data_IF_287475611929
#
_entry.id   IF_287475611929
#
_cell.length_a   1.000
_cell.length_b   1.000
_cell.length_c   1.000
_cell.angle_alpha   90.00
_cell.angle_beta   90.00
_cell.angle_gamma   90.00
#
_symmetry.space_group_name_H-M   'P 1'
#
loop_
_entity.id
_entity.type
_entity.pdbx_description
1 polymer ?
#
# COMPACT_ATOMS: atom_id res chain seq x y z
N UNK A 1 -1.57 0.76 -3.29
CA UNK A 1 -2.05 1.04 -2.10
C UNK A 1 -2.22 0.31 -0.87
N UNK A 2 -2.11 0.23 0.22
CA UNK A 2 -1.67 -0.30 1.39
C UNK A 2 -3.02 -0.36 2.36
N UNK A 3 -3.24 -1.32 2.49
CA UNK A 3 -4.71 -0.97 3.12
C UNK A 3 -4.02 -1.62 5.00
N UNK A 4 -5.17 -0.99 6.08
CA UNK A 4 -4.60 -1.26 7.62
C UNK A 4 -6.34 -1.05 7.91
N UNK A 5 -6.67 -2.50 8.66
CA UNK A 5 -7.57 -2.43 9.53
C UNK A 5 -6.63 -2.86 11.06
N UNK A 6 -7.00 -1.25 11.69
CA UNK A 6 -6.10 -1.24 13.04
C UNK A 6 -6.66 -1.89 14.29
N UNK A 7 -7.71 -2.65 14.27
CA UNK A 7 -8.22 -3.83 15.64
C UNK A 7 -9.00 -4.57 15.49
N UNK A 8 -9.17 -6.01 16.07
CA UNK A 8 -7.60 -6.51 15.50
C UNK A 8 -6.90 -6.05 14.81
N UNK A 9 -5.78 -5.18 15.12
CA UNK A 9 -4.51 -4.94 13.85
C UNK A 9 -4.30 -5.65 12.98
N UNK A 10 -5.02 -6.03 11.69
CA UNK A 10 -5.46 -6.88 10.64
C UNK A 10 -5.04 -5.80 9.40
N UNK A 11 -3.51 -6.37 9.23
CA UNK A 11 -2.91 -6.19 8.17
C UNK A 11 -3.31 -6.71 7.01
N UNK A 12 -3.66 -6.14 5.63
CA UNK A 12 -4.12 -6.48 4.64
C UNK A 12 -3.75 -5.63 3.50
N UNK A 13 -2.60 -6.24 2.70
CA UNK A 13 -1.82 -5.92 1.74
C UNK A 13 -2.88 -5.98 0.45
N UNK A 14 -4.09 -4.71 0.38
CA UNK A 14 -5.33 -5.12 -0.69
C UNK A 14 -4.17 -3.83 -1.81
N UNK A 15 -5.18 -4.47 -3.09
CA UNK A 15 -4.18 -4.42 -4.33
C UNK A 15 -5.25 -3.38 -4.70
N UNK A 16 -4.96 -2.11 -5.51
CA UNK A 16 -5.70 -1.57 -6.33
C UNK A 16 -6.84 -2.69 -7.17
N UNK A 17 -8.08 -2.05 -6.98
CA UNK A 17 -9.52 -2.76 -7.26
C UNK A 17 -9.25 -2.77 -8.79
N UNK A 18 -8.89 -1.85 -9.91
CA UNK A 18 -8.95 -1.52 -11.10
C UNK A 18 -8.30 -2.94 -11.67
N UNK A 19 -8.89 -3.16 -13.41
CA UNK A 19 -7.82 -3.75 -14.13
C UNK A 19 -6.77 -3.27 -14.66
N UNK A 20 -6.25 -2.39 -14.67
CA UNK A 20 -5.08 -1.63 -15.24
C UNK A 20 -5.11 -0.44 -14.66
N UNK A 21 -3.54 -0.09 -14.03
CA UNK A 21 -2.94 0.75 -13.54
C UNK A 21 -2.14 2.01 -14.35
N UNK A 22 -2.92 2.62 -14.79
CA UNK A 22 -3.26 3.96 -16.00
C UNK A 22 -4.15 4.77 -16.02
N UNK A 23 -3.70 6.55 -16.43
CA UNK A 23 -4.87 7.49 -16.61
C UNK A 23 -6.25 7.01 -17.14
N UNK A 24 -6.24 6.19 -18.77
CA UNK A 24 -7.03 5.41 -19.34
C UNK A 24 -7.19 4.30 -18.91
N UNK A 25 -8.40 3.51 -18.31
CA UNK A 25 -8.62 2.46 -17.97
C UNK A 25 -8.17 1.29 -19.25
N UNK A 26 -8.24 1.94 -20.44
CA UNK A 26 -7.65 1.10 -21.83
C UNK A 26 -6.02 1.18 -21.98
N UNK A 27 -5.63 2.21 -21.56
CA UNK A 27 -3.72 2.15 -21.66
C UNK A 27 -3.11 1.23 -20.18
N UNK A 28 -1.70 1.23 -20.25
CA UNK A 28 -1.51 0.44 -19.07
C UNK A 28 -1.56 -1.15 -19.13
N UNK A 29 -0.35 -1.63 -18.03
CA UNK A 29 -0.47 -2.69 -17.76
C UNK A 29 -2.07 -3.55 -17.52
N UNK A 30 -2.49 -4.32 -17.85
CA UNK A 30 -3.41 -5.18 -17.40
C UNK A 30 -2.89 -6.08 -16.53
N UNK A 31 -3.79 -6.56 -15.05
CA UNK A 31 -3.10 -7.37 -14.38
C UNK A 31 -3.73 -8.73 -14.73
N UNK A 32 -2.63 -9.51 -14.21
CA UNK A 32 -2.56 -10.85 -14.14
C UNK A 32 -3.30 -11.68 -13.76
N UNK A 33 -3.90 -11.29 -12.39
CA UNK A 33 -4.81 -11.82 -11.77
C UNK A 33 -6.25 -11.44 -10.95
N UNK A 34 -6.84 -11.33 -11.17
CA UNK A 34 -8.70 -10.28 -10.26
C UNK A 34 -7.63 -9.79 -9.01
N UNK A 35 -8.41 -8.65 -8.84
CA UNK A 35 -8.01 -8.47 -7.02
C UNK A 35 -9.12 -9.80 -6.15
N UNK A 36 -8.14 -10.16 -5.17
CA UNK A 36 -8.46 -11.15 -3.97
C UNK A 36 -9.39 -10.30 -3.56
N UNK A 37 -9.98 -9.50 -3.50
CA UNK A 37 -11.12 -9.01 -3.07
C UNK A 37 -11.91 -7.73 -3.05
N UNK A 38 -12.88 -7.51 -3.04
CA UNK A 38 -13.36 -6.21 -3.93
C UNK A 38 -13.99 -5.00 -2.46
N UNK A 39 -13.80 -4.00 -2.43
CA UNK A 39 -14.27 -3.01 -1.88
C UNK A 39 -15.53 -3.49 -0.93
N UNK A 40 -16.31 -3.84 -1.31
CA UNK A 40 -17.50 -5.07 -0.53
C UNK A 40 -17.05 -6.03 0.47
N UNK A 41 -15.55 -6.87 0.41
CA UNK A 41 -15.41 -7.66 1.30
C UNK A 41 -14.55 -7.33 2.00
N UNK A 42 -14.11 -5.61 2.19
CA UNK A 42 -13.27 -5.34 3.25
C UNK A 42 -14.30 -5.15 4.58
N UNK A 43 -13.77 -4.82 5.62
CA UNK A 43 -14.43 -5.19 6.98
C UNK A 43 -15.00 -3.83 7.21
N UNK A 44 -16.15 -3.49 7.69
CA UNK A 44 -16.55 -2.50 8.34
C UNK A 44 -16.15 -1.36 9.32
N UNK A 45 -15.45 -2.17 9.72
CA UNK A 45 -14.26 -1.23 10.80
C UNK A 45 -12.77 -0.99 10.53
N UNK A 46 -12.90 -0.93 9.12
CA UNK A 46 -11.34 0.09 8.44
C UNK A 46 -11.35 1.49 8.40
N UNK A 47 -10.48 1.51 9.45
CA UNK A 47 -9.80 3.02 10.34
C UNK A 47 -8.97 3.46 9.71
N UNK A 48 -7.27 3.16 8.43
CA UNK A 48 -7.07 4.00 8.51
C UNK A 48 -6.60 3.05 7.18
N UNK A 49 -6.13 3.82 5.97
CA UNK A 49 -5.01 3.59 4.58
C UNK A 49 -3.89 4.44 4.99
N UNK A 50 -3.04 3.66 4.26
CA UNK A 50 -1.16 3.97 3.72
C UNK A 50 -1.32 4.37 1.85
N UNK A 51 -0.76 5.30 1.78
CA UNK A 51 -0.24 5.56 0.62
C UNK A 51 1.64 5.81 0.78
N UNK A 52 2.22 4.96 0.06
CA UNK A 52 3.26 5.27 0.26
C UNK A 52 4.07 6.26 -0.96
N UNK A 53 3.57 6.13 -2.13
CA UNK A 53 3.58 7.33 -3.48
C UNK A 53 3.04 7.19 -4.38
N UNK A 54 2.92 8.39 -5.67
CA UNK A 54 1.61 8.40 -6.33
C UNK A 54 1.41 7.91 -7.71
N UNK A 55 2.21 6.98 -8.03
CA UNK A 55 1.71 6.30 -8.71
C UNK A 55 0.76 5.22 -9.17
N UNK A 56 0.24 5.29 -10.17
CA UNK A 56 -0.73 4.64 -10.47
C UNK A 56 -1.43 3.47 -9.92
N UNK A 57 -0.25 2.55 -9.74
CA UNK A 57 0.11 1.24 -9.74
C UNK A 57 -0.28 1.66 -7.59
N UNK A 58 -0.01 2.46 -7.24
CA UNK A 58 -0.54 2.77 -5.70
C UNK A 58 -1.32 3.52 -5.30
N UNK A 59 -1.75 4.54 -5.92
CA UNK A 59 -2.72 5.64 -5.87
C UNK A 59 -3.68 5.32 -7.00
N UNK A 60 -4.69 4.04 -6.90
CA UNK A 60 -5.82 3.96 -7.82
C UNK A 60 -6.64 4.97 -7.54
N UNK A 61 -7.40 5.95 -8.71
CA UNK A 61 -8.73 6.49 -8.76
C UNK A 61 -10.01 5.91 -8.45
N UNK A 62 -10.46 5.12 -9.23
CA UNK A 62 -11.45 4.17 -8.84
C UNK A 62 -11.18 3.73 -7.54
N UNK A 63 -10.46 3.20 -6.99
CA UNK A 63 -10.00 2.59 -5.49
C UNK A 63 -10.62 4.07 -4.51
N UNK A 64 -10.05 4.94 -4.81
CA UNK A 64 -9.81 5.92 -3.80
C UNK A 64 -11.46 6.45 -3.60
N UNK A 65 -12.39 6.55 -4.66
CA UNK A 65 -13.60 6.49 -4.76
C UNK A 65 -14.03 5.90 -4.34
N UNK A 66 -14.08 4.36 -4.80
CA UNK A 66 -15.10 3.45 -4.12
C UNK A 66 -14.74 3.26 -2.63
N UNK A 67 -13.73 3.67 -1.56
CA UNK A 67 -13.47 3.61 -0.47
C UNK A 67 -14.14 4.44 0.14
N UNK A 68 -13.59 5.98 -0.46
CA UNK A 68 -14.42 7.06 -0.04
C UNK A 68 -15.91 7.00 -0.27
N UNK A 69 -16.34 6.31 -0.84
CA UNK A 69 -17.90 5.87 -0.72
C UNK A 69 -18.61 5.66 -0.17
N UNK A 70 -17.91 4.49 0.68
CA UNK A 70 -18.32 3.14 1.09
C UNK A 70 -18.17 3.56 3.01
N UNK A 71 -17.13 4.49 3.38
CA UNK A 71 -16.21 4.51 4.41
C UNK A 71 -16.54 6.52 5.01
N UNK A 72 -16.83 7.28 4.12
CA UNK A 72 -16.12 8.65 4.04
C UNK A 72 -15.23 8.81 5.50
N UNK A 73 -15.86 10.24 6.14
CA UNK A 73 -14.24 10.33 6.90
C UNK A 73 -14.09 9.74 7.94
N UNK A 74 -14.92 8.05 8.25
CA UNK A 74 -14.76 7.42 9.19
C UNK A 74 -12.88 6.98 8.63
N UNK A 75 -12.58 7.14 7.46
CA UNK A 75 -11.62 6.43 7.15
C UNK A 75 -10.29 7.68 6.81
N UNK A 76 -9.42 7.11 7.62
CA UNK A 76 -8.30 7.86 7.70
C UNK A 76 -6.86 7.63 6.34
N UNK A 77 -7.01 8.76 5.73
CA UNK A 77 -5.96 8.55 4.61
C UNK A 77 -4.57 8.99 5.01
N UNK A 78 -3.44 8.26 4.91
CA UNK A 78 -1.84 8.80 5.15
C UNK A 78 -1.59 8.78 4.27
N UNK A 79 -0.74 9.99 3.40
CA UNK A 79 -0.41 10.02 2.06
C UNK A 79 1.23 10.70 2.63
N UNK A 80 2.05 10.37 1.66
CA UNK A 80 3.47 11.49 1.07
C UNK A 80 3.20 12.54 0.96
N UNK A 81 4.33 13.79 1.46
CA UNK A 81 4.15 14.89 1.48
C UNK A 81 4.04 14.97 -0.65
N UNK A 82 2.93 16.02 -0.03
CA UNK A 82 2.99 16.78 -1.79
C UNK A 82 1.43 16.07 -2.65
N UNK A 83 1.11 14.84 -2.11
CA UNK A 83 0.59 13.82 -2.24
C UNK A 83 -1.05 14.24 -1.68
N UNK A 84 -1.35 15.17 -0.77
CA UNK A 84 -2.68 15.59 -0.78
C UNK A 84 -3.94 16.18 -1.47
N UNK A 85 -2.87 17.11 -2.57
CA UNK A 85 -3.25 18.23 -3.27
C UNK A 85 -3.93 16.89 -4.50
N UNK A 86 -3.32 15.50 -5.03
CA UNK A 86 -4.25 14.77 -6.01
C UNK A 86 -5.84 14.04 -5.69
N UNK A 87 -5.74 14.17 -4.31
CA UNK A 87 -7.40 13.78 -3.61
C UNK A 87 -8.30 14.94 -4.08
N UNK A 88 -9.44 13.79 -4.54
CA UNK A 88 -10.25 15.30 -5.05
C UNK A 88 -11.33 15.65 -4.26
N UNK A 89 -10.74 17.24 -4.60
CA UNK A 89 -10.76 18.45 -2.95
C UNK A 89 -12.31 18.17 -2.97
N UNK A 90 -13.57 17.86 -3.04
CA UNK A 90 -14.97 17.59 -2.93
C UNK A 90 -15.47 16.15 -2.21
N UNK A 91 -14.55 15.08 -2.02
CA UNK A 91 -14.86 13.75 -1.66
C UNK A 91 -13.92 13.46 -0.45
N UNK A 92 -12.85 13.11 -0.14
CA UNK A 92 -11.87 12.61 0.69
C UNK A 92 -11.69 13.94 1.54
N UNK A 93 -11.94 14.14 2.88
CA UNK A 93 -11.73 15.34 3.94
C UNK A 93 -10.65 14.96 5.00
N UNK A 94 -10.80 13.26 5.18
CA UNK A 94 -9.76 13.04 6.37
C UNK A 94 -8.55 12.39 5.92
N UNK A 95 -7.78 13.57 5.21
CA UNK A 95 -6.19 12.65 4.69
C UNK A 95 -5.01 13.27 5.64
N UNK A 96 -4.15 12.72 6.32
CA UNK A 96 -3.36 13.17 6.42
C UNK A 96 -1.89 12.58 5.70
N UNK A 97 -1.22 14.27 5.42
CA UNK A 97 -0.22 14.27 4.79
C UNK A 97 1.28 14.09 5.41
N UNK A 98 2.20 13.85 5.21
CA UNK A 98 3.55 13.27 6.49
C UNK A 98 4.45 13.46 5.24
N UNK A 99 5.79 14.18 5.78
CA UNK A 99 6.97 14.32 5.21
C UNK A 99 7.59 13.22 6.18
N UNK A 100 8.83 12.82 5.34
CA UNK A 100 9.73 11.54 6.29
C UNK A 100 10.22 12.22 7.41
N UNK A 101 10.00 11.01 8.44
CA UNK A 101 10.48 10.99 9.48
C UNK A 101 9.01 12.27 10.60
N UNK A 102 8.02 12.60 9.98
CA UNK A 102 6.90 12.84 10.94
C UNK A 102 6.43 11.67 10.99
N UNK A 103 6.23 11.85 12.67
CA UNK A 103 4.94 11.27 13.14
C UNK A 103 3.58 11.34 13.34
N UNK A 104 2.46 10.53 13.17
CA UNK A 104 1.32 10.74 13.15
C UNK A 104 0.94 9.68 14.47
N UNK A 105 0.41 10.31 15.38
CA UNK A 105 -0.33 9.12 16.92
C UNK A 105 -2.03 9.68 16.54
N UNK A 106 -2.66 8.22 15.91
CA UNK A 106 -3.81 7.54 15.70
C UNK A 106 -4.61 7.86 16.81
N UNK A 107 -4.75 8.35 18.08
CA UNK A 107 -5.51 8.22 19.18
C UNK A 107 -6.53 7.42 19.17
N UNK A 108 -7.34 7.50 17.52
CA UNK A 108 -8.62 6.11 18.32
C UNK A 108 -8.30 4.84 18.16
N UNK A 109 -6.75 4.15 18.80
CA UNK A 109 -6.51 2.81 18.14
C UNK A 109 -5.08 3.10 18.93
N UNK A 110 -4.48 4.21 19.88
CA UNK A 110 -3.32 4.24 20.31
C UNK A 110 -2.30 3.75 19.63
N UNK A 111 -2.25 3.81 18.43
CA UNK A 111 -1.06 3.55 17.27
C UNK A 111 -0.26 4.44 16.96
N UNK A 112 1.14 4.70 16.90
CA UNK A 112 2.42 5.70 16.49
C UNK A 112 2.45 5.31 14.79
N UNK A 113 2.39 6.22 14.33
CA UNK A 113 2.63 6.15 12.57
C UNK A 113 4.03 6.96 12.34
N UNK A 114 5.06 6.47 11.85
CA UNK A 114 6.03 7.30 11.04
C UNK A 114 6.24 7.16 9.32
N UNK A 115 6.30 8.14 9.06
CA UNK A 115 6.62 8.17 7.54
C UNK A 115 7.73 8.13 7.41
N UNK A 116 8.79 6.91 6.68
CA UNK A 116 9.86 6.63 6.54
C UNK A 116 10.13 7.22 5.15
N UNK A 117 11.47 7.39 5.07
CA UNK A 117 12.13 7.21 3.45
C UNK A 117 12.45 5.88 2.94
N UNK A 118 12.32 6.00 1.74
CA UNK A 118 12.63 4.89 0.93
C UNK A 118 13.64 5.56 -0.63
N UNK A 119 14.23 4.18 -1.32
CA UNK A 119 15.00 4.85 -2.52
C UNK A 119 13.76 5.18 -3.77
N UNK A 120 12.83 5.89 -3.90
CA UNK A 120 12.20 5.73 -4.91
C UNK A 120 12.06 6.92 -5.96
N UNK A 121 10.72 7.45 -6.77
CA UNK A 121 10.51 8.36 -7.21
C UNK A 121 9.24 8.81 -7.02
N UNK A 122 8.38 9.54 -7.97
CA UNK A 122 6.94 9.90 -7.47
C UNK A 122 7.00 10.53 -9.17
N UNK A 123 5.62 10.51 -10.08
CA UNK A 123 4.99 10.74 -11.01
C UNK A 123 3.50 10.63 -11.47
N UNK A 124 3.12 10.90 -12.04
CA UNK A 124 1.44 11.16 -12.68
C UNK A 124 1.14 11.56 -14.22
N UNK A 125 1.64 12.21 -14.12
CA UNK A 125 1.96 13.35 -15.45
C UNK A 125 3.10 13.62 -16.23
N UNK A 126 3.21 14.35 -16.82
CA UNK A 126 4.60 14.37 -17.82
C UNK A 126 5.28 15.89 -17.47
N UNK A 127 4.45 16.11 -16.39
CA UNK A 127 5.13 17.73 -15.47
C UNK A 127 5.29 17.76 -13.79
N UNK A 128 4.95 17.02 -13.30
CA UNK A 128 4.89 16.24 -11.81
C UNK A 128 6.15 15.21 -11.46
N UNK A 129 7.17 15.18 -12.09
CA UNK A 129 8.44 14.23 -11.83
C UNK A 129 8.76 14.67 -10.39
N UNK A 130 9.03 13.94 -9.34
CA UNK A 130 8.73 13.78 -8.00
C UNK A 130 8.68 15.58 -7.53
N UNK A 131 7.51 15.69 -7.70
CA UNK A 131 6.74 17.01 -7.14
C UNK A 131 5.91 16.37 -5.81
N UNK A 132 5.78 15.12 -5.52
CA UNK A 132 5.43 14.48 -4.02
C UNK A 132 6.23 14.07 -3.67
N UNK A 133 6.55 12.86 -2.01
CA UNK A 133 7.17 12.43 -1.72
C UNK A 133 7.25 10.81 -1.87
N UNK A 134 7.96 10.07 -1.46
CA UNK A 134 7.77 8.29 -1.49
C UNK A 134 8.47 8.04 -0.61
N UNK A 135 7.69 6.84 -0.19
CA UNK A 135 8.45 6.16 1.84
C UNK A 135 7.74 4.88 1.82
N UNK A 136 8.17 4.51 2.99
CA UNK A 136 7.12 3.28 3.62
C UNK A 136 6.67 4.03 4.95
N UNK A 137 6.03 3.48 6.06
CA UNK A 137 5.80 3.55 7.08
C UNK A 137 6.00 2.46 8.10
N UNK A 138 6.47 3.05 9.57
CA UNK A 138 6.90 2.39 10.56
C UNK A 138 5.39 2.44 11.46
N UNK A 139 5.09 1.26 11.87
CA UNK A 139 3.60 1.29 12.68
C UNK A 139 4.19 0.45 14.15
N UNK A 140 3.27 1.25 14.93
CA UNK A 140 3.52 0.56 16.62
C UNK A 140 2.86 1.04 17.33
N UNK A 141 2.28 0.06 18.07
CA UNK A 141 1.26 0.58 19.71
C UNK A 141 2.50 0.13 20.63
N UNK A 142 2.01 -0.85 22.18
CA UNK A 142 2.67 -0.94 22.94
C UNK A 142 2.61 -2.37 23.14
N UNK A 143 2.55 -3.10 22.18
CA UNK A 143 2.68 -4.83 22.02
C UNK A 143 3.84 -5.51 20.65
N UNK A 144 3.08 -4.48 19.63
CA UNK A 144 4.03 -4.96 18.18
C UNK A 144 4.57 -3.76 17.16
N UNK A 145 4.97 -4.22 16.51
CA UNK A 145 5.91 -3.11 15.31
C UNK A 145 5.76 -3.91 14.22
N UNK A 146 5.05 -2.67 13.10
CA UNK A 146 5.24 -3.48 11.57
C UNK A 146 6.31 -2.27 10.81
N UNK A 147 6.95 -2.96 9.56
CA UNK A 147 7.28 -1.89 8.61
C UNK A 147 6.66 -2.58 7.11
N UNK A 148 6.47 -0.97 6.73
CA UNK A 148 6.14 -1.32 5.44
C UNK A 148 7.07 -0.75 4.83
N UNK A 149 7.81 -1.52 3.74
CA UNK A 149 9.13 -0.77 3.22
C UNK A 149 8.72 0.13 1.57
N UNK A 150 7.48 0.35 1.34
CA UNK A 150 7.15 1.45 0.42
C UNK A 150 7.11 0.94 -0.90
N UNK A 151 8.32 0.64 -1.06
CA UNK A 151 8.91 0.25 -3.08
C UNK A 151 9.52 -0.94 -2.90
N UNK A 152 9.72 -1.77 -1.89
CA UNK A 152 10.07 -3.55 -2.21
C UNK A 152 9.22 -4.23 -1.81
N UNK A 153 7.99 -3.89 -1.74
CA UNK A 153 6.74 -4.68 -1.80
C UNK A 153 6.05 -5.55 -3.41
N UNK A 154 7.26 -6.15 -3.48
CA UNK A 154 7.41 -6.44 -5.28
C UNK A 154 5.67 -6.94 -5.66
N UNK A 155 5.42 -6.39 -6.52
CA UNK A 155 4.13 -6.92 -6.94
C UNK A 155 4.05 -7.76 -8.32
N UNK A 156 5.20 -8.52 -8.20
CA UNK A 156 5.59 -9.53 -9.85
C UNK A 156 4.21 -10.47 -9.86
N UNK A 157 3.39 -11.00 -9.30
CA UNK A 157 1.96 -11.89 -9.48
C UNK A 157 0.81 -10.76 -10.01
N UNK A 158 1.31 -9.45 -10.05
CA UNK A 158 -0.15 -8.55 -10.24
C UNK A 158 0.25 -7.99 -11.58
N UNK A 159 1.01 -7.64 -11.86
CA UNK A 159 1.74 -6.64 -13.43
C UNK A 159 2.89 -7.07 -13.74
N UNK A 160 2.63 -6.94 -14.78
CA UNK A 160 4.16 -6.94 -15.29
C UNK A 160 4.80 -5.46 -16.07
N UNK A 161 5.55 -4.99 -14.44
CA UNK A 161 6.05 -3.83 -14.57
C UNK A 161 7.41 -3.92 -14.91
N UNK A 162 8.11 -5.32 -15.22
CA UNK A 162 9.47 -5.33 -15.29
C UNK A 162 9.56 -6.73 -15.99
N UNK A 163 10.90 -6.72 -16.85
CA UNK A 163 11.41 -7.82 -17.34
C UNK A 163 11.66 -9.50 -16.61
N UNK A 164 11.55 -9.51 -15.47
CA UNK A 164 11.64 -10.95 -15.16
C UNK A 164 10.05 -12.26 -15.16
N UNK A 165 10.37 -12.89 -15.49
CA UNK A 165 9.37 -13.86 -15.67
C UNK A 165 8.63 -14.52 -13.93
N UNK A 166 7.75 -14.16 -13.84
CA UNK A 166 6.26 -14.26 -12.77
C UNK A 166 6.81 -14.82 -11.53
N UNK A 167 7.32 -16.04 -12.23
CA UNK A 167 7.28 -17.28 -10.99
C UNK A 167 8.80 -16.85 -10.45
N UNK A 168 9.99 -16.18 -10.93
CA UNK A 168 10.94 -15.89 -10.76
C UNK A 168 11.43 -15.61 -8.93
N UNK A 169 10.50 -14.25 -9.00
CA UNK A 169 10.88 -14.14 -7.45
C UNK A 169 10.76 -14.57 -6.39
N UNK A 170 9.80 -15.54 -5.91
CA UNK A 170 9.49 -16.13 -5.01
C UNK A 170 10.80 -17.40 -4.51
N UNK A 171 11.02 -17.68 -6.26
CA UNK A 171 12.36 -18.79 -5.87
C UNK A 171 13.76 -17.73 -5.65
N UNK A 172 14.14 -16.49 -6.02
CA UNK A 172 14.83 -15.93 -5.89
C UNK A 172 15.46 -15.53 -4.39
N UNK A 173 13.81 -15.38 -3.83
CA UNK A 173 13.49 -14.80 -2.20
C UNK A 173 13.93 -15.94 -1.50
N UNK A 174 13.33 -17.25 -1.64
CA UNK A 174 13.97 -18.58 -1.40
C UNK A 174 15.11 -19.18 -0.77
N UNK A 175 15.82 -18.69 -2.09
CA UNK A 175 16.95 -18.86 -2.59
C UNK A 175 18.34 -17.96 -1.37
N UNK A 176 17.47 -16.41 -1.52
CA UNK A 176 18.30 -15.68 -0.59
C UNK A 176 17.88 -16.27 0.69
N UNK A 177 17.28 -16.63 1.15
CA UNK A 177 16.94 -17.29 2.18
C UNK A 177 17.84 -18.12 3.13
N UNK A 178 18.42 -19.02 1.71
CA UNK A 178 18.99 -19.85 2.34
C UNK A 178 20.38 -19.84 2.12
N UNK A 179 20.96 -18.52 1.77
CA UNK A 179 22.18 -17.92 1.21
C UNK A 179 22.80 -17.42 2.52
N UNK A 180 21.39 -17.07 2.82
CA UNK A 180 21.87 -15.75 3.76
C UNK A 180 21.66 -16.55 5.78
N UNK A 181 21.23 -18.18 5.50
CA UNK A 181 21.31 -18.89 6.77
C UNK A 181 19.96 -18.27 7.82
N UNK A 182 19.11 -17.69 7.14
CA UNK A 182 17.79 -17.29 7.55
C UNK A 182 16.71 -18.40 7.56
N UNK A 183 16.03 -18.21 9.39
CA UNK A 183 15.15 -19.34 9.37
C UNK A 183 14.15 -19.62 8.42
N UNK A 184 13.29 -20.93 8.28
CA UNK A 184 12.32 -20.82 6.81
C UNK A 184 10.81 -20.04 6.96
N UNK A 185 10.96 -19.80 8.36
CA UNK A 185 10.23 -18.40 8.54
C UNK A 185 10.28 -16.87 8.65
N UNK A 186 11.42 -16.69 8.46
CA UNK A 186 11.86 -15.55 8.79
C UNK A 186 11.40 -14.77 7.29
N UNK A 187 11.42 -15.19 6.33
CA UNK A 187 10.75 -14.71 4.92
C UNK A 187 9.38 -15.31 4.35
N UNK A 188 8.26 -15.09 4.50
CA UNK A 188 7.06 -15.73 4.57
C UNK A 188 6.37 -15.26 3.02
N UNK A 189 6.30 -16.14 2.19
CA UNK A 189 5.37 -15.84 0.71
C UNK A 189 4.34 -16.08 0.87
N UNK A 190 3.20 -15.26 1.15
CA UNK A 190 2.07 -15.08 0.84
C UNK A 190 1.48 -15.58 -0.69
N UNK A 191 0.13 -16.26 -0.82
CA UNK A 191 -0.90 -16.77 -1.59
C UNK A 191 -1.65 -15.41 -2.28
N UNK A 192 -1.76 -15.05 -3.55
CA UNK A 192 -2.77 -14.24 -3.37
C UNK A 192 -4.24 -14.39 -2.75
N UNK A 193 -4.70 -13.52 -1.78
CA UNK A 193 -6.07 -13.68 -1.33
C UNK A 193 -5.50 -14.49 0.65
N UNK A 194 -4.82 -14.93 0.56
CA UNK A 194 -4.22 -15.67 1.71
C UNK A 194 -4.12 -14.95 3.05
N UNK A 195 -4.42 -14.96 3.90
CA UNK A 195 -4.00 -14.20 5.42
C UNK A 195 -3.44 -15.24 6.02
N UNK A 196 -2.17 -14.51 6.36
CA UNK A 196 -1.27 -15.09 7.42
C UNK A 196 -1.43 -13.83 8.72
N UNK A 197 -1.44 -14.93 9.70
CA UNK A 197 -1.82 -13.97 10.98
C UNK A 197 -0.16 -14.17 11.67
N UNK A 198 0.20 -13.07 12.44
CA UNK A 198 0.93 -13.13 13.13
C UNK A 198 0.99 -13.52 14.44
N UNK A 199 2.22 -14.60 14.92
CA UNK A 199 2.13 -15.30 16.45
C UNK A 199 2.09 -14.35 17.29
#
# INVERSE_FOLDING_TARGET
MFILSLSPVIWKKLHDFSERCDIPSFIGPKRFRPPALTVNDLSDDLDALFISHNHFDHLDYPSVKSLNKRYGERLTWLCSGGTRQWFPDNHVTNVVELDWWEEYHFSKKEVNIAFCPAQHWSRRTIFDMNKSLWGGYAIWDATQKFYFAGRYSIRWDTWALANEYFMEPPKKISQAVRINQLGSSSFIVIKHGEVFDLP
#
